data_IF_705556901594
#
_entry.id   IF_705556901594
#
_cell.length_a   1.000
_cell.length_b   1.000
_cell.length_c   1.000
_cell.angle_alpha   90.00
_cell.angle_beta   90.00
_cell.angle_gamma   90.00
#
_symmetry.space_group_name_H-M   'P 1'
#
loop_
_entity.id
_entity.type
_entity.pdbx_description
1 polymer ?
#
# COMPACT_ATOMS: atom_id res chain seq x y z
N UNK A 1 111.44 34.56 17.38
CA UNK A 1 110.34 35.18 17.28
C UNK A 1 108.99 34.51 16.92
N UNK A 2 108.13 34.50 18.17
CA UNK A 2 106.88 33.44 17.63
C UNK A 2 105.85 35.03 16.64
N UNK A 3 105.43 35.02 15.59
CA UNK A 3 104.12 35.38 15.53
C UNK A 3 103.17 34.97 15.90
N UNK A 4 102.41 35.37 16.60
CA UNK A 4 100.84 35.12 16.75
C UNK A 4 100.22 35.52 15.23
N UNK A 5 99.51 34.42 14.57
CA UNK A 5 98.68 34.61 14.00
C UNK A 5 97.14 34.74 14.60
N UNK A 6 97.09 36.00 14.87
CA UNK A 6 95.44 36.21 15.78
C UNK A 6 94.31 36.10 14.30
N UNK A 7 93.61 34.91 14.75
CA UNK A 7 92.23 34.35 13.56
C UNK A 7 91.12 35.17 13.93
N UNK A 8 91.56 36.59 13.54
CA UNK A 8 90.47 37.72 13.39
C UNK A 8 89.24 37.55 12.85
N UNK A 9 89.31 36.43 11.56
CA UNK A 9 88.35 36.34 10.62
C UNK A 9 87.58 35.44 10.87
N UNK A 10 87.46 33.99 11.77
CA UNK A 10 86.76 33.27 12.69
C UNK A 10 85.87 34.00 13.61
N UNK A 11 86.15 35.28 14.89
CA UNK A 11 85.81 35.66 15.55
C UNK A 11 84.66 36.90 15.08
N UNK A 12 85.18 37.53 13.76
CA UNK A 12 84.33 38.71 12.88
C UNK A 12 83.24 37.67 12.45
N UNK A 13 83.26 36.67 11.98
CA UNK A 13 82.42 35.49 11.35
C UNK A 13 81.21 35.07 12.74
N UNK A 14 81.93 34.87 14.00
CA UNK A 14 80.64 34.76 14.60
C UNK A 14 80.05 35.34 15.33
N UNK A 15 80.80 36.90 15.14
CA UNK A 15 79.51 38.17 15.91
C UNK A 15 78.66 38.63 14.83
N UNK A 16 79.08 38.16 13.59
CA UNK A 16 77.74 38.54 12.40
C UNK A 16 76.94 37.58 12.64
N UNK A 17 76.92 36.44 12.61
CA UNK A 17 76.18 34.96 12.72
C UNK A 17 75.25 34.94 13.81
N UNK A 18 75.80 35.77 14.88
CA UNK A 18 74.50 35.97 16.59
C UNK A 18 73.96 37.32 16.25
N UNK A 19 74.43 38.57 15.36
CA UNK A 19 73.65 39.98 15.27
C UNK A 19 73.05 39.21 13.85
N UNK A 20 73.31 38.58 13.29
CA UNK A 20 71.84 38.23 11.90
C UNK A 20 70.99 37.30 12.59
N UNK A 21 71.18 36.42 13.47
CA UNK A 21 70.26 35.66 14.30
C UNK A 21 69.34 36.46 15.35
N UNK A 22 69.71 37.60 16.25
CA UNK A 22 69.43 38.39 16.86
C UNK A 22 68.16 39.41 15.80
N UNK A 23 68.63 40.19 14.54
CA UNK A 23 67.96 40.55 13.70
C UNK A 23 66.70 39.91 13.11
N UNK A 24 66.81 38.59 13.18
CA UNK A 24 65.57 38.07 12.19
C UNK A 24 64.90 37.29 13.90
N UNK A 25 65.16 37.65 14.61
CA UNK A 25 64.77 37.32 16.09
C UNK A 25 63.59 38.33 16.57
N UNK A 26 64.72 39.90 16.11
CA UNK A 26 63.71 41.19 16.34
C UNK A 26 62.64 41.41 15.13
N UNK A 27 63.16 41.26 14.25
CA UNK A 27 62.23 41.10 13.28
C UNK A 27 60.68 40.38 12.92
N UNK A 28 60.95 38.95 13.81
CA UNK A 28 59.70 38.19 14.03
C UNK A 28 58.76 38.38 14.92
N UNK A 29 59.64 39.15 16.19
CA UNK A 29 58.76 39.79 17.00
C UNK A 29 57.70 41.33 16.79
N UNK A 30 58.99 41.83 16.05
CA UNK A 30 58.42 43.15 15.01
C UNK A 30 56.92 42.67 14.46
N UNK A 31 56.78 42.04 13.31
CA UNK A 31 56.00 41.82 12.31
C UNK A 31 54.36 40.71 13.34
N UNK A 32 54.85 39.91 14.90
CA UNK A 32 54.05 39.82 15.49
C UNK A 32 53.45 40.73 16.86
N UNK A 33 54.17 41.86 16.90
CA UNK A 33 53.38 42.60 17.48
C UNK A 33 52.69 43.78 16.69
N UNK A 34 52.90 44.25 15.09
CA UNK A 34 52.38 44.38 13.93
C UNK A 34 51.40 43.66 13.79
N UNK A 35 50.38 42.69 13.73
CA UNK A 35 50.02 41.36 13.62
C UNK A 35 48.81 41.64 14.79
N UNK A 36 49.39 41.76 15.88
CA UNK A 36 48.81 42.21 17.10
C UNK A 36 47.61 43.43 17.02
N UNK A 37 48.54 44.32 16.70
CA UNK A 37 48.05 45.43 16.81
C UNK A 37 47.10 45.87 15.47
N UNK A 38 47.29 45.70 14.30
CA UNK A 38 46.56 45.08 13.15
C UNK A 38 45.13 44.58 13.80
N UNK A 39 45.02 43.17 14.57
CA UNK A 39 43.96 42.47 14.45
C UNK A 39 43.72 43.58 16.07
N UNK A 40 44.03 44.66 16.79
CA UNK A 40 43.69 45.67 17.72
C UNK A 40 43.08 46.33 17.40
N UNK A 41 43.86 46.81 16.24
CA UNK A 41 42.85 48.18 15.20
C UNK A 41 42.03 47.74 14.27
N UNK A 42 42.08 46.88 13.78
CA UNK A 42 40.41 45.82 12.82
C UNK A 42 39.49 45.67 14.00
N UNK A 43 39.39 45.43 15.23
CA UNK A 43 39.01 44.85 16.14
C UNK A 43 38.14 46.49 16.36
N UNK A 44 38.78 47.21 17.45
CA UNK A 44 38.59 48.73 17.50
C UNK A 44 37.72 49.30 16.29
N UNK A 45 38.10 48.67 14.65
CA UNK A 45 37.32 49.15 14.02
C UNK A 45 35.36 49.11 13.61
N UNK A 46 35.62 47.89 13.79
CA UNK A 46 34.30 46.92 13.94
C UNK A 46 33.78 47.30 15.03
N UNK A 47 34.08 47.76 16.25
CA UNK A 47 33.43 47.91 17.28
C UNK A 47 32.88 49.73 17.53
N UNK A 48 33.26 50.56 16.29
CA UNK A 48 33.06 51.84 15.94
C UNK A 48 32.31 52.05 14.86
N UNK A 49 31.53 51.18 14.42
CA UNK A 49 30.72 51.13 13.21
C UNK A 49 29.05 51.61 13.31
N UNK A 50 28.42 51.56 14.39
CA UNK A 50 27.19 51.98 15.07
C UNK A 50 26.88 52.49 16.44
N UNK A 51 27.14 53.68 17.18
CA UNK A 51 26.49 54.53 18.55
C UNK A 51 24.99 53.63 17.81
N UNK A 52 24.07 53.81 18.99
CA UNK A 52 22.71 53.83 19.20
C UNK A 52 21.99 52.44 18.93
N UNK A 53 21.90 52.01 19.97
CA UNK A 53 20.13 51.71 20.49
C UNK A 53 20.69 50.30 22.13
N UNK A 54 21.42 50.97 23.07
CA UNK A 54 21.46 50.37 24.22
C UNK A 54 20.37 50.87 25.14
N UNK A 55 19.36 49.23 24.49
CA UNK A 55 18.23 49.05 25.67
C UNK A 55 17.77 47.53 24.82
N UNK A 56 18.61 46.32 24.48
CA UNK A 56 17.60 45.55 24.36
C UNK A 56 18.39 44.15 24.56
N UNK A 57 19.21 43.68 25.63
CA UNK A 57 20.51 42.76 25.59
C UNK A 57 20.57 42.11 27.29
N UNK A 58 19.45 41.26 27.37
CA UNK A 58 19.71 40.40 28.46
C UNK A 58 18.29 39.17 27.91
N UNK A 59 17.37 39.62 26.83
CA UNK A 59 16.51 38.30 26.24
C UNK A 59 17.55 37.80 25.26
N UNK A 60 18.91 38.29 24.56
CA UNK A 60 19.03 37.48 23.17
C UNK A 60 19.99 35.91 23.70
N UNK A 61 20.69 35.82 24.86
CA UNK A 61 21.26 35.00 24.97
C UNK A 61 20.37 33.69 25.57
N UNK A 62 19.21 33.85 26.46
CA UNK A 62 18.32 32.32 26.55
C UNK A 62 17.87 32.30 24.86
N UNK A 63 17.15 33.10 24.15
CA UNK A 63 16.22 32.88 22.91
C UNK A 63 17.74 31.93 21.85
N UNK A 64 19.31 32.46 21.88
CA UNK A 64 20.19 31.52 21.08
C UNK A 64 20.68 29.80 22.27
N UNK A 65 20.03 30.17 23.10
CA UNK A 65 20.54 28.85 24.05
C UNK A 65 19.40 28.19 23.99
N UNK A 66 18.39 28.81 24.14
CA UNK A 66 16.79 27.47 23.46
C UNK A 66 17.32 27.68 22.16
N UNK A 67 17.14 28.52 20.70
CA UNK A 67 17.75 27.97 19.63
C UNK A 67 18.63 26.56 19.71
N UNK A 68 19.08 26.69 19.96
CA UNK A 68 20.42 25.54 19.60
C UNK A 68 20.30 24.52 20.42
N UNK A 69 19.64 24.52 21.67
CA UNK A 69 18.96 23.59 22.43
C UNK A 69 17.75 22.58 21.51
N UNK A 70 16.64 23.57 20.74
CA UNK A 70 16.01 23.08 20.04
C UNK A 70 16.43 22.43 18.85
N UNK A 71 17.40 23.17 18.39
CA UNK A 71 17.82 22.51 16.95
C UNK A 71 19.14 20.99 17.55
N UNK A 72 19.55 20.94 18.75
CA UNK A 72 20.17 19.88 19.14
C UNK A 72 18.58 18.97 19.85
N UNK A 73 17.90 19.10 19.82
CA UNK A 73 16.71 18.31 20.62
C UNK A 73 15.97 17.99 19.07
N UNK A 74 16.14 18.89 17.75
CA UNK A 74 15.30 18.43 16.91
C UNK A 74 16.49 17.54 15.90
N UNK A 75 17.61 17.72 16.18
CA UNK A 75 18.66 16.51 15.38
C UNK A 75 18.47 15.50 16.37
N UNK A 76 18.50 15.81 17.54
CA UNK A 76 18.37 14.59 18.37
C UNK A 76 16.93 13.42 18.71
N UNK A 77 15.86 13.95 17.90
CA UNK A 77 14.53 13.59 17.52
C UNK A 77 14.51 13.03 16.34
N UNK A 78 15.20 13.95 15.64
CA UNK A 78 15.80 13.23 14.22
C UNK A 78 16.27 12.42 13.97
N UNK A 79 17.27 12.19 14.52
CA UNK A 79 18.12 11.03 14.65
C UNK A 79 17.46 9.46 15.76
N UNK A 80 16.66 9.96 16.83
CA UNK A 80 16.07 9.31 17.62
C UNK A 80 14.88 8.73 16.63
N UNK A 81 14.13 9.74 15.44
CA UNK A 81 13.15 8.39 14.79
C UNK A 81 13.49 8.45 13.52
N UNK A 82 14.98 8.21 13.46
CA UNK A 82 15.71 7.59 12.22
C UNK A 82 16.45 6.38 13.17
N UNK A 83 16.76 6.44 13.93
CA UNK A 83 17.18 5.03 14.85
C UNK A 83 16.38 4.16 15.14
N UNK A 84 15.05 4.58 16.08
CA UNK A 84 14.00 3.83 16.52
C UNK A 84 13.18 3.09 14.95
N UNK A 85 13.86 3.75 13.95
CA UNK A 85 12.94 2.70 12.74
C UNK A 85 13.56 1.87 11.77
N UNK A 86 14.67 1.73 12.03
CA UNK A 86 16.11 0.54 11.50
C UNK A 86 16.78 -0.17 12.76
N UNK A 87 15.88 -0.69 13.79
CA UNK A 87 16.69 -1.66 14.15
C UNK A 87 17.41 -2.66 13.34
N UNK A 88 18.71 -3.53 13.60
CA UNK A 88 19.08 -4.34 12.37
C UNK A 88 18.35 -5.16 11.98
N UNK A 89 17.39 -5.75 12.30
CA UNK A 89 16.55 -6.51 12.63
C UNK A 89 15.59 -5.96 11.32
N UNK A 90 14.77 -4.63 11.86
CA UNK A 90 13.87 -4.09 11.20
C UNK A 90 14.83 -4.12 9.53
N UNK A 91 15.78 -3.51 9.68
CA UNK A 91 16.82 -3.08 8.36
C UNK A 91 16.60 -4.15 7.50
N UNK A 92 16.93 -5.40 7.91
CA UNK A 92 17.36 -6.49 7.36
C UNK A 92 16.02 -7.10 6.66
N UNK A 93 14.79 -6.87 7.23
CA UNK A 93 13.20 -7.31 6.92
C UNK A 93 12.70 -6.21 6.25
N UNK A 94 13.11 -5.08 6.46
CA UNK A 94 12.38 -4.00 5.41
C UNK A 94 13.31 -4.16 3.89
N UNK A 95 14.43 -4.71 3.74
CA UNK A 95 15.16 -4.56 2.72
C UNK A 95 14.67 -5.57 1.71
N UNK A 96 13.95 -5.99 2.29
CA UNK A 96 13.24 -7.53 1.75
C UNK A 96 12.22 -7.31 0.95
N UNK A 97 11.17 -6.45 1.83
CA UNK A 97 9.85 -5.79 1.50
C UNK A 97 9.62 -4.99 0.22
N UNK A 98 8.99 -5.49 -0.69
CA UNK A 98 8.91 -4.49 -1.89
C UNK A 98 8.22 -3.07 -1.53
N UNK A 99 8.62 -1.78 -2.20
CA UNK A 99 7.36 -0.83 -1.63
C UNK A 99 5.64 -1.01 -2.36
N UNK A 100 4.87 -0.99 -1.26
CA UNK A 100 4.09 -0.63 -2.47
C UNK A 100 3.67 0.79 -3.01
N UNK A 101 3.11 1.10 -4.37
CA UNK A 101 3.03 2.06 -5.00
C UNK A 101 3.94 1.90 -6.59
N UNK A 102 4.98 1.67 -6.41
CA UNK A 102 5.72 1.65 -7.56
C UNK A 102 4.80 0.71 -8.60
N UNK A 103 4.33 -0.47 -8.69
CA UNK A 103 3.28 -1.41 -9.57
C UNK A 103 1.95 -0.85 -9.60
N UNK A 104 1.52 -0.02 -9.24
CA UNK A 104 -0.07 -0.14 -9.39
C UNK A 104 -0.27 0.94 -10.47
N UNK A 105 0.22 0.47 -11.55
CA UNK A 105 -0.63 1.45 -12.99
C UNK A 105 -1.64 -0.10 -13.01
N UNK A 106 -3.13 0.54 -12.78
CA UNK A 106 -4.01 0.01 -12.54
C UNK A 106 -4.72 -0.62 -13.85
N UNK A 107 -5.30 -1.64 -14.08
CA UNK A 107 -6.43 -2.03 -14.49
C UNK A 107 -7.34 -2.99 -14.49
N UNK A 108 -6.21 -4.15 -14.52
CA UNK A 108 -6.77 -5.68 -14.95
C UNK A 108 -6.18 -6.80 -13.94
N UNK A 109 -7.31 -6.98 -13.14
CA UNK A 109 -7.06 -8.10 -12.13
C UNK A 109 -6.48 -9.50 -13.02
N UNK A 110 -5.08 -10.04 -12.40
CA UNK A 110 -4.13 -10.80 -12.89
C UNK A 110 -4.79 -11.97 -13.77
N UNK A 111 -6.36 -12.36 -13.20
CA UNK A 111 -7.15 -13.51 -14.11
C UNK A 111 -7.47 -12.78 -15.41
N UNK A 112 -8.09 -11.72 -15.12
CA UNK A 112 -8.46 -11.04 -16.10
C UNK A 112 -7.51 -10.92 -17.62
N UNK A 113 -6.19 -10.20 -16.89
CA UNK A 113 -5.21 -10.37 -18.28
C UNK A 113 -5.01 -11.78 -19.05
N UNK A 114 -4.75 -12.64 -17.95
CA UNK A 114 -4.60 -13.91 -18.74
C UNK A 114 -5.70 -14.29 -19.43
N UNK A 115 -6.80 -14.10 -19.03
CA UNK A 115 -8.17 -14.43 -19.90
C UNK A 115 -8.04 -13.91 -21.09
N UNK A 116 -7.87 -12.69 -20.92
CA UNK A 116 -7.74 -11.89 -21.93
C UNK A 116 -7.06 -12.02 -23.03
N UNK A 117 -5.28 -12.02 -22.81
CA UNK A 117 -4.19 -12.35 -23.31
C UNK A 117 -4.87 -13.99 -24.21
N UNK A 118 -5.23 -15.21 -23.50
CA UNK A 118 -5.29 -16.21 -24.16
C UNK A 118 -6.57 -16.35 -25.20
N UNK A 119 -7.90 -15.32 -24.82
CA UNK A 119 -8.76 -14.84 -25.93
C UNK A 119 -8.18 -14.36 -27.02
N UNK A 120 -7.11 -13.42 -26.88
CA UNK A 120 -6.84 -12.52 -28.16
C UNK A 120 -5.66 -13.61 -29.06
N UNK A 121 -5.19 -14.21 -28.62
CA UNK A 121 -4.29 -15.60 -28.89
C UNK A 121 -5.29 -16.41 -29.77
N UNK A 122 -6.68 -16.56 -29.54
CA UNK A 122 -7.56 -17.75 -30.20
C UNK A 122 -7.47 -18.75 -29.79
N UNK A 123 -7.19 -18.90 -28.08
CA UNK A 123 -7.25 -20.38 -27.53
C UNK A 123 -8.89 -20.38 -27.29
N UNK A 124 -9.16 -21.95 -27.22
CA UNK A 124 -10.70 -22.27 -27.63
C UNK A 124 -11.27 -21.53 -25.65
N UNK A 125 -12.81 -21.62 -25.79
CA UNK A 125 -13.07 -21.36 -23.80
C UNK A 125 -11.92 -21.34 -23.54
N UNK A 126 -11.26 -20.43 -21.78
CA UNK A 126 -10.50 -20.49 -21.02
C UNK A 126 -11.51 -20.44 -20.00
N UNK A 127 -11.15 -20.85 -18.87
CA UNK A 127 -11.85 -20.73 -17.33
C UNK A 127 -10.52 -20.31 -16.75
N UNK A 128 -10.25 -19.00 -16.00
CA UNK A 128 -8.94 -18.70 -15.33
C UNK A 128 -9.81 -18.41 -13.98
N UNK A 129 -8.57 -19.33 -13.21
CA UNK A 129 -9.44 -18.94 -11.61
C UNK A 129 -7.80 -18.77 -10.91
N UNK A 130 -8.08 -18.33 -9.75
CA UNK A 130 -6.73 -18.47 -8.37
C UNK A 130 -7.70 -18.78 -7.49
N UNK A 131 -6.50 -20.04 -7.20
CA UNK A 131 -6.87 -20.86 -5.79
C UNK A 131 -5.84 -20.33 -4.52
N UNK A 132 -7.15 -19.53 -3.23
CA UNK A 132 -6.32 -19.02 -2.35
C UNK A 132 -6.96 -20.51 -1.42
N UNK A 133 -5.80 -20.72 0.18
CA UNK A 133 -4.37 -20.13 0.37
C UNK A 133 -3.21 -20.63 -0.82
N UNK A 134 -3.45 -21.46 -1.53
CA UNK A 134 -2.17 -22.20 -2.45
C UNK A 134 -1.94 -21.27 -3.27
N UNK A 135 -2.40 -20.49 -3.81
CA UNK A 135 -1.95 -19.13 -5.11
C UNK A 135 -1.64 -20.45 -5.95
N UNK A 136 -2.50 -20.68 -6.26
CA UNK A 136 -2.74 -21.79 -7.98
C UNK A 136 -3.46 -20.81 -8.85
N UNK A 137 -2.76 -20.58 -9.95
CA UNK A 137 -3.73 -19.88 -11.22
C UNK A 137 -4.32 -21.22 -11.74
N UNK A 138 -5.76 -21.77 -12.07
CA UNK A 138 -5.95 -22.90 -12.71
C UNK A 138 -6.59 -21.80 -14.04
N UNK A 139 -6.32 -22.98 -15.07
CA UNK A 139 -6.90 -22.72 -16.13
C UNK A 139 -7.06 -23.86 -16.99
N UNK A 140 -8.38 -23.61 -17.38
CA UNK A 140 -9.45 -25.09 -17.85
C UNK A 140 -9.55 -24.66 -19.20
N UNK A 141 -8.88 -25.65 -20.21
CA UNK A 141 -8.41 -25.69 -21.60
C UNK A 141 -10.21 -26.23 -22.33
N UNK A 142 -10.80 -25.55 -22.91
CA UNK A 142 -12.04 -26.39 -23.61
C UNK A 142 -11.72 -27.05 -24.78
N UNK A 143 -11.55 -28.55 -24.91
CA UNK A 143 -11.28 -28.72 -26.44
C UNK A 143 -10.84 -30.35 -26.44
N UNK A 144 -10.64 -30.98 -27.39
CA UNK A 144 -10.17 -32.51 -27.52
C UNK A 144 -8.99 -32.74 -26.69
N UNK A 145 -8.59 -33.83 -26.78
CA UNK A 145 -7.54 -34.23 -25.77
C UNK A 145 -5.97 -34.33 -26.60
N UNK A 146 -5.75 -33.92 -28.00
CA UNK A 146 -4.86 -33.75 -28.74
C UNK A 146 -4.85 -32.20 -29.14
N UNK A 147 -6.09 -31.30 -29.20
CA UNK A 147 -5.93 -29.93 -28.80
C UNK A 147 -5.55 -29.21 -27.92
N UNK A 148 -5.58 -29.94 -26.33
CA UNK A 148 -4.94 -29.88 -25.69
C UNK A 148 -3.58 -29.68 -24.82
N UNK A 149 -3.13 -30.99 -25.64
CA UNK A 149 -1.91 -31.34 -25.53
C UNK A 149 -0.90 -30.56 -26.89
N UNK A 150 -1.51 -29.98 -27.63
CA UNK A 150 -0.65 -28.97 -28.58
C UNK A 150 -0.77 -27.58 -27.97
N UNK A 151 -1.46 -27.26 -27.15
CA UNK A 151 -1.30 -25.57 -26.44
C UNK A 151 -1.46 -25.70 -24.75
N UNK A 152 -1.10 -26.96 -24.28
CA UNK A 152 -0.79 -27.08 -22.79
C UNK A 152 -0.06 -26.19 -22.18
N UNK A 153 1.29 -26.59 -23.32
CA UNK A 153 2.74 -25.62 -22.85
C UNK A 153 2.85 -24.09 -22.97
N UNK A 154 2.35 -23.77 -24.31
CA UNK A 154 2.01 -22.00 -24.75
C UNK A 154 1.35 -21.78 -23.81
N UNK A 155 0.09 -21.89 -23.69
CA UNK A 155 -0.86 -21.57 -22.19
C UNK A 155 -0.03 -21.32 -21.00
N UNK A 156 0.61 -22.39 -20.34
CA UNK A 156 1.86 -22.11 -19.73
C UNK A 156 2.76 -21.47 -19.48
N UNK A 157 3.35 -20.90 -20.63
CA UNK A 157 4.72 -19.85 -20.63
C UNK A 157 4.04 -18.69 -21.18
N UNK A 158 3.09 -18.39 -21.65
CA UNK A 158 2.09 -17.04 -21.56
C UNK A 158 1.72 -16.93 -19.91
N UNK A 159 1.40 -17.39 -19.52
CA UNK A 159 0.84 -17.48 -18.28
C UNK A 159 2.22 -16.62 -17.71
N UNK A 160 3.21 -17.69 -17.43
CA UNK A 160 4.04 -17.22 -16.61
C UNK A 160 4.93 -16.01 -17.07
N UNK A 161 4.90 -15.33 -18.44
CA UNK A 161 5.65 -14.39 -18.80
C UNK A 161 4.54 -13.54 -18.48
N UNK A 162 3.19 -13.59 -18.36
CA UNK A 162 2.55 -12.00 -17.61
C UNK A 162 2.81 -12.27 -16.23
N UNK A 163 2.77 -13.20 -15.09
CA UNK A 163 3.03 -13.45 -13.99
C UNK A 163 4.64 -12.23 -13.59
N UNK A 164 5.58 -12.92 -14.96
CA UNK A 164 6.69 -12.26 -14.81
C UNK A 164 6.77 -10.10 -14.96
N UNK A 165 6.36 -10.45 -15.95
CA UNK A 165 5.93 -9.08 -16.30
C UNK A 165 5.48 -8.27 -15.24
N UNK A 166 4.56 -8.66 -14.21
CA UNK A 166 4.18 -8.32 -13.30
C UNK A 166 4.97 -8.33 -11.89
N UNK A 167 6.18 -8.80 -11.71
CA UNK A 167 6.99 -9.45 -10.40
C UNK A 167 6.11 -10.07 -9.90
N UNK A 168 5.73 -10.53 -10.48
CA UNK A 168 4.73 -11.99 -9.40
C UNK A 168 5.50 -13.02 -9.30
N UNK A 169 5.95 -13.42 -8.25
CA UNK A 169 6.55 -14.79 -8.26
C UNK A 169 6.11 -15.51 -7.18
N UNK A 170 4.65 -15.41 -6.45
CA UNK A 170 4.12 -16.37 -5.15
C UNK A 170 3.26 -17.08 -5.98
N UNK A 171 3.25 -16.97 -7.01
CA UNK A 171 1.69 -17.78 -8.18
C UNK A 171 2.24 -19.21 -8.37
N UNK A 172 1.68 -20.49 -8.56
CA UNK A 172 1.68 -21.45 -9.28
C UNK A 172 0.66 -21.96 -10.34
N UNK A 173 1.03 -22.14 -11.43
CA UNK A 173 0.21 -22.24 -12.70
C UNK A 173 0.23 -23.66 -12.87
N UNK A 174 -1.31 -24.23 -13.14
CA UNK A 174 -1.88 -25.80 -13.51
C UNK A 174 -3.10 -25.05 -14.30
N UNK A 175 -2.42 -26.00 -15.25
CA UNK A 175 -3.21 -26.08 -17.03
C UNK A 175 -3.63 -27.59 -17.33
N UNK A 176 -5.31 -27.28 -17.42
CA UNK A 176 -6.26 -28.36 -17.43
C UNK A 176 -6.75 -28.31 -18.15
N UNK A 177 -7.31 -29.78 -18.67
CA UNK A 177 -8.77 -29.69 -19.75
C UNK A 177 -9.64 -30.12 -19.26
N UNK A 178 -11.15 -29.32 -19.58
CA UNK A 178 -12.57 -28.46 -18.81
C UNK A 178 -13.19 -30.50 -19.59
N UNK A 179 -13.43 -30.94 -18.63
CA UNK A 179 -14.21 -32.02 -18.73
C UNK A 179 -15.63 -31.79 -18.97
N UNK A 180 -16.42 -31.60 -19.84
CA UNK A 180 -17.56 -31.65 -19.71
C UNK A 180 -18.20 -32.49 -18.60
N UNK A 181 -19.16 -32.22 -17.28
CA UNK A 181 -19.91 -33.20 -16.79
C UNK A 181 -20.70 -34.21 -17.63
N UNK A 182 -20.72 -35.26 -17.58
CA UNK A 182 -21.55 -36.27 -18.45
C UNK A 182 -22.79 -35.87 -17.47
N UNK A 183 -23.67 -35.42 -19.09
CA UNK A 183 -25.34 -35.39 -17.99
C UNK A 183 -25.87 -36.64 -17.47
N UNK A 184 -25.64 -36.76 -16.35
CA UNK A 184 -26.61 -37.86 -15.70
C UNK A 184 -27.85 -38.15 -16.44
N UNK A 185 -28.65 -38.90 -16.49
CA UNK A 185 -29.69 -39.31 -16.92
C UNK A 185 -30.79 -38.83 -15.93
N UNK A 186 -30.94 -37.85 -15.66
CA UNK A 186 -32.44 -37.44 -14.67
C UNK A 186 -33.19 -38.15 -14.61
N UNK A 187 -33.46 -38.81 -13.12
CA UNK A 187 -34.82 -39.95 -12.98
C UNK A 187 -35.93 -38.73 -13.70
N UNK A 188 -37.22 -39.80 -13.37
CA UNK A 188 -38.45 -38.61 -13.92
C UNK A 188 -39.05 -37.98 -12.73
N UNK A 189 -38.67 -37.94 -11.98
CA UNK A 189 -38.97 -37.03 -10.44
C UNK A 189 -37.96 -35.66 -10.66
N UNK A 190 -36.29 -36.41 -10.93
CA UNK A 190 -35.69 -34.78 -11.37
C UNK A 190 -36.49 -34.35 -12.45
N UNK A 191 -36.51 -34.77 -13.51
CA UNK A 191 -37.29 -33.66 -14.98
C UNK A 191 -38.56 -33.01 -14.32
N UNK A 192 -38.59 -33.43 -13.26
CA UNK A 192 -40.31 -33.05 -13.12
C UNK A 192 -40.19 -31.63 -11.88
N UNK A 193 -39.11 -32.19 -10.76
CA UNK A 193 -38.96 -30.98 -10.18
C UNK A 193 -38.00 -29.97 -10.62
N UNK A 194 -37.26 -30.16 -12.04
CA UNK A 194 -36.34 -28.96 -13.27
C UNK A 194 -37.38 -28.40 -14.02
N UNK A 195 -38.34 -28.70 -14.19
CA UNK A 195 -39.70 -28.27 -15.10
C UNK A 195 -40.55 -27.04 -14.13
N UNK A 196 -40.14 -27.21 -12.85
CA UNK A 196 -40.98 -26.74 -11.83
C UNK A 196 -40.55 -25.76 -11.68
N UNK A 197 -38.81 -25.85 -11.14
CA UNK A 197 -38.10 -24.83 -11.41
C UNK A 197 -37.56 -23.95 -12.02
N UNK A 198 -37.79 -24.36 -13.41
CA UNK A 198 -37.57 -23.07 -15.09
C UNK A 198 -38.06 -22.65 -14.94
N UNK A 199 -39.72 -23.42 -14.81
CA UNK A 199 -41.29 -22.48 -14.88
C UNK A 199 -41.34 -21.32 -13.72
N UNK A 200 -40.47 -21.12 -12.38
CA UNK A 200 -40.73 -20.43 -11.44
C UNK A 200 -39.39 -19.39 -11.91
N UNK A 201 -38.12 -19.90 -12.41
CA UNK A 201 -37.34 -19.24 -12.65
C UNK A 201 -37.33 -18.19 -13.50
N UNK A 202 -37.83 -18.42 -14.80
CA UNK A 202 -38.62 -17.74 -15.82
C UNK A 202 -39.75 -16.49 -15.27
N UNK A 203 -40.54 -16.86 -13.99
CA UNK A 203 -41.34 -15.75 -13.52
C UNK A 203 -40.26 -15.32 -12.93
N UNK A 204 -39.64 -15.90 -11.79
CA UNK A 204 -38.71 -14.38 -11.28
C UNK A 204 -37.90 -13.67 -11.83
N UNK A 205 -37.71 -14.04 -13.18
CA UNK A 205 -36.83 -13.26 -13.82
C UNK A 205 -37.80 -12.61 -14.89
N UNK A 206 -38.79 -12.46 -14.92
CA UNK A 206 -39.88 -11.80 -15.56
C UNK A 206 -40.06 -10.11 -14.20
N UNK A 207 -40.58 -11.20 -13.51
CA UNK A 207 -40.76 -9.94 -12.03
C UNK A 207 -39.38 -9.07 -11.55
N UNK A 208 -37.84 -9.49 -11.69
CA UNK A 208 -36.96 -8.68 -11.42
C UNK A 208 -36.86 -7.65 -12.47
N UNK A 209 -37.02 -8.24 -13.79
CA UNK A 209 -36.38 -7.40 -15.12
C UNK A 209 -37.60 -5.71 -15.25
N UNK A 210 -39.03 -6.37 -14.56
CA UNK A 210 -40.16 -5.41 -14.82
C UNK A 210 -39.36 -4.44 -13.61
N UNK A 211 -38.85 -4.66 -12.42
CA UNK A 211 -38.33 -4.10 -11.29
C UNK A 211 -37.00 -3.37 -11.69
N UNK A 212 -36.47 -3.48 -12.45
CA UNK A 212 -35.16 -3.21 -12.97
C UNK A 212 -35.97 -1.41 -13.81
N UNK A 213 -36.92 -2.09 -14.43
CA UNK A 213 -37.41 -0.52 -15.42
C UNK A 213 -37.99 0.16 -14.27
N UNK A 214 -38.52 -0.06 -12.91
CA UNK A 214 -38.73 0.99 -12.59
C UNK A 214 -37.86 1.20 -11.27
N UNK A 215 -36.11 1.12 -11.88
CA UNK A 215 -35.42 1.60 -11.00
C UNK A 215 -34.97 3.01 -11.26
N UNK A 216 -35.17 3.38 -12.56
CA UNK A 216 -35.24 4.77 -12.52
C UNK A 216 -36.12 5.68 -12.08
N UNK A 217 -37.67 5.33 -11.69
CA UNK A 217 -38.40 6.06 -10.77
C UNK A 217 -38.09 6.19 -9.91
N UNK A 218 -37.60 4.88 -8.93
CA UNK A 218 -37.50 4.99 -7.27
C UNK A 218 -36.34 5.12 -6.71
N UNK A 219 -35.16 5.49 -7.87
CA UNK A 219 -33.88 5.27 -7.43
C UNK A 219 -33.59 4.08 -6.53
N UNK A 220 -34.22 2.42 -6.98
CA UNK A 220 -34.34 1.10 -6.45
C UNK A 220 -32.12 1.25 -6.49
N UNK A 221 -31.98 0.42 -5.59
CA UNK A 221 -30.55 0.44 -5.35
C UNK A 221 -29.67 -1.37 -5.47
N UNK A 222 -31.35 -2.14 -6.04
CA UNK A 222 -30.76 -3.36 -5.74
C UNK A 222 -32.01 -4.26 -5.59
N UNK A 223 -31.95 -5.19 -6.42
CA UNK A 223 -33.60 -5.90 -6.37
C UNK A 223 -33.26 -7.70 -6.26
N UNK A 224 -34.17 -8.14 -5.50
CA UNK A 224 -33.48 -9.92 -5.15
C UNK A 224 -34.66 -10.75 -5.29
N UNK A 225 -34.53 -11.87 -5.51
CA UNK A 225 -35.76 -13.11 -5.17
C UNK A 225 -35.05 -13.92 -3.89
N UNK A 226 -35.10 -13.70 -2.54
CA UNK A 226 -34.63 -14.48 -1.78
C UNK A 226 -35.62 -15.54 -1.41
N UNK A 227 -34.90 -16.57 -0.62
CA UNK A 227 -35.87 -17.67 -0.03
C UNK A 227 -37.24 -17.95 -0.74
N UNK A 228 -36.73 -18.53 -2.10
CA UNK A 228 -37.80 -19.03 -2.63
C UNK A 228 -39.38 -17.61 -3.32
N UNK A 229 -39.69 -16.97 -2.66
CA UNK A 229 -41.18 -16.01 -2.93
C UNK A 229 -40.73 -14.65 -1.87
N UNK A 230 -39.40 -14.63 -1.63
CA UNK A 230 -39.03 -13.08 -0.99
C UNK A 230 -38.51 -11.67 -1.86
N UNK A 231 -39.41 -11.41 -2.16
CA UNK A 231 -38.66 -10.15 -3.31
C UNK A 231 -38.26 -9.30 -2.43
N UNK A 232 -37.08 -8.88 -2.18
CA UNK A 232 -36.43 -7.43 -1.80
C UNK A 232 -35.80 -6.89 -2.26
N UNK A 233 -36.17 -5.40 -1.91
CA UNK A 233 -35.50 -3.97 -2.58
C UNK A 233 -35.01 -3.42 -2.04
N UNK A 234 -33.14 -3.41 -2.15
CA UNK A 234 -33.04 -1.93 -1.42
C UNK A 234 -33.18 -0.79 -2.01
N UNK A 235 -33.30 0.25 -1.14
CA UNK A 235 -33.85 1.53 -1.38
C UNK A 235 -32.72 2.63 -0.60
N UNK A 236 -32.54 3.42 -0.43
CA UNK A 236 -31.54 4.85 0.06
C UNK A 236 -32.35 4.39 1.60
N UNK A 237 -31.61 5.28 2.62
CA UNK A 237 -32.30 5.25 4.06
C UNK A 237 -32.88 6.61 3.86
N UNK A 238 -32.38 7.49 2.96
CA UNK A 238 -33.47 8.96 2.79
C UNK A 238 -34.98 8.28 2.21
N UNK A 239 -35.15 7.45 1.72
CA UNK A 239 -36.14 7.31 0.58
C UNK A 239 -37.79 7.38 1.94
N UNK A 240 -38.47 7.65 1.09
CA UNK A 240 -39.93 8.10 2.48
C UNK A 240 -41.29 7.76 1.74
N UNK A 241 -40.96 6.79 0.23
CA UNK A 241 -42.76 6.50 -0.35
C UNK A 241 -42.49 5.14 -0.51
N UNK A 242 -42.01 4.63 0.84
CA UNK A 242 -41.75 2.66 1.24
C UNK A 242 -43.35 2.01 0.54
N UNK A 243 -44.53 3.03 0.82
CA UNK A 243 -45.76 2.07 0.80
C UNK A 243 -45.89 2.13 -0.63
N UNK A 244 -45.63 3.79 -1.46
CA UNK A 244 -46.17 3.74 -2.61
C UNK A 244 -45.49 2.47 -3.47
N UNK A 245 -43.93 2.50 -3.17
CA UNK A 245 -42.98 1.19 -3.31
C UNK A 245 -43.67 -0.15 -3.54
N UNK A 246 -43.90 -0.33 -2.18
CA UNK A 246 -43.87 -1.86 -1.68
C UNK A 246 -45.68 -1.82 -2.36
N UNK A 247 -46.59 -1.03 -2.90
CA UNK A 247 -47.52 -1.21 -3.35
C UNK A 247 -47.30 -1.82 -5.09
N UNK A 248 -46.27 -0.46 -5.93
CA UNK A 248 -46.04 -1.24 -7.41
C UNK A 248 -45.23 -2.11 -7.35
N UNK A 249 -44.54 -2.95 -6.43
CA UNK A 249 -43.85 -4.26 -6.66
C UNK A 249 -44.84 -4.94 -6.48
N UNK A 250 -45.75 -5.36 -5.81
CA UNK A 250 -47.33 -6.29 -4.96
C UNK A 250 -47.89 -6.40 -6.68
N UNK A 251 -47.98 -4.95 -7.05
CA UNK A 251 -48.19 -5.14 -8.55
C UNK A 251 -48.22 -5.69 -9.65
N UNK A 252 -46.69 -5.60 -9.77
CA UNK A 252 -45.80 -6.30 -10.62
C UNK A 252 -45.70 -7.62 -10.52
N UNK A 253 -45.93 -8.16 -9.51
CA UNK A 253 -45.67 -9.61 -8.87
C UNK A 253 -46.95 -10.23 -9.11
N UNK A 254 -48.52 -9.65 -8.91
CA UNK A 254 -49.80 -10.07 -9.53
C UNK A 254 -49.93 -9.87 -11.07
N UNK A 255 -49.42 -9.38 -11.37
CA UNK A 255 -49.28 -9.14 -12.90
C UNK A 255 -48.66 -10.37 -14.30
N UNK A 256 -47.48 -10.92 -12.69
CA UNK A 256 -47.23 -12.01 -13.68
C UNK A 256 -47.37 -13.14 -12.61
N UNK A 257 -48.13 -13.42 -11.11
CA UNK A 257 -48.33 -14.28 -10.85
C UNK A 257 -49.56 -14.38 -9.89
N UNK A 258 -50.05 -15.46 -9.65
CA UNK A 258 -51.28 -15.64 -8.72
C UNK A 258 -50.37 -16.16 -7.34
N UNK A 259 -49.34 -16.61 -7.30
CA UNK A 259 -48.40 -16.74 -6.14
C UNK A 259 -48.26 -15.87 -5.20
N UNK A 260 -48.64 -16.05 -3.47
CA UNK A 260 -47.91 -15.10 -2.94
C UNK A 260 -46.48 -14.83 -2.56
N UNK A 261 -46.21 -13.72 -2.84
CA UNK A 261 -44.67 -13.06 -2.92
C UNK A 261 -44.99 -12.32 -1.38
N UNK A 262 -43.80 -12.16 -0.56
CA UNK A 262 -43.67 -11.34 0.11
C UNK A 262 -42.66 -9.92 -0.50
N UNK A 263 -42.84 -9.03 -0.02
CA UNK A 263 -42.18 -7.61 -0.49
C UNK A 263 -41.65 -7.49 1.18
N UNK A 264 -40.07 -7.46 0.90
CA UNK A 264 -39.29 -6.92 2.12
C UNK A 264 -38.56 -5.52 1.07
N UNK A 265 -38.66 -4.32 1.57
CA UNK A 265 -37.99 -3.35 1.94
C UNK A 265 -36.47 -3.03 2.83
N UNK A 266 -35.56 -3.53 1.76
CA UNK A 266 -34.38 -2.61 2.54
C UNK A 266 -33.72 -1.00 2.78
N UNK A 267 -33.92 -0.78 3.72
CA UNK A 267 -32.80 0.50 3.54
C UNK A 267 -31.38 0.88 3.82
N UNK A 268 -30.88 1.03 3.27
CA UNK A 268 -29.25 1.24 2.20
C UNK A 268 -28.84 2.52 3.06
N UNK A 269 -27.58 2.47 3.85
CA UNK A 269 -27.00 3.42 4.33
C UNK A 269 -26.00 4.19 3.38
N UNK A 270 -26.74 5.06 2.20
CA UNK A 270 -25.94 5.47 1.42
C UNK A 270 -24.61 6.04 1.37
N UNK A 271 -24.10 6.38 2.93
CA UNK A 271 -22.53 6.59 3.20
C UNK A 271 -21.79 5.65 3.33
N UNK A 272 -22.27 4.32 4.10
CA UNK A 272 -21.49 3.09 4.30
C UNK A 272 -21.50 2.45 2.86
N UNK A 273 -22.36 2.60 1.80
CA UNK A 273 -22.34 1.99 0.70
C UNK A 273 -21.23 2.74 -0.25
N UNK A 274 -21.27 3.85 -0.09
CA UNK A 274 -19.88 4.93 -0.62
C UNK A 274 -18.41 4.45 0.11
N UNK A 275 -18.75 4.03 1.19
CA UNK A 275 -17.74 3.85 1.98
C UNK A 275 -17.00 2.06 1.44
N UNK A 276 -17.84 1.32 1.40
CA UNK A 276 -17.66 0.37 0.94
C UNK A 276 -16.78 0.09 -0.43
N UNK A 277 -17.79 0.90 -1.09
CA UNK A 277 -16.99 0.67 -2.78
C UNK A 277 -15.93 1.48 -2.96
N UNK A 278 -15.60 2.88 -1.95
CA UNK A 278 -14.04 3.22 -2.16
C UNK A 278 -13.31 2.38 -1.62
N UNK A 279 -13.17 1.60 -0.29
CA UNK A 279 -12.46 0.48 0.31
C UNK A 279 -12.25 -0.70 -0.51
N UNK A 280 -13.29 -1.44 -1.20
CA UNK A 280 -13.36 -2.83 -1.55
C UNK A 280 -12.60 -2.38 -2.94
N UNK A 281 -12.43 -1.42 -3.56
CA UNK A 281 -10.99 -0.64 -4.48
C UNK A 281 -9.44 -0.82 -3.98
N UNK A 282 -9.95 -0.35 -3.29
CA UNK A 282 -8.43 -0.44 -2.12
C UNK A 282 -7.53 -1.59 -2.17
N UNK A 283 -8.84 -2.33 -1.30
CA UNK A 283 -8.75 -4.05 -1.06
C UNK A 283 -8.25 -4.69 -2.23
N UNK A 284 -8.90 -4.97 -3.53
CA UNK A 284 -8.86 -5.08 -4.79
C UNK A 284 -6.85 -4.68 -5.50
N UNK A 285 -6.55 -3.60 -5.12
CA UNK A 285 -5.14 -3.03 -5.16
C UNK A 285 -4.25 -3.80 -3.92
N UNK A 286 -4.94 -3.49 -2.98
CA UNK A 286 -3.21 -3.87 -2.07
C UNK A 286 -3.36 -5.82 -1.96
N UNK A 287 -4.44 -6.14 -2.16
CA UNK A 287 -4.03 -7.69 -2.26
C UNK A 287 -3.95 -8.49 -3.61
N UNK A 288 -3.70 -7.63 -4.27
CA UNK A 288 -3.11 -8.03 -5.29
C UNK A 288 -1.50 -8.10 -5.59
N UNK A 289 -1.11 -7.29 -5.31
CA UNK A 289 0.44 -7.06 -4.95
C UNK A 289 0.94 -7.83 -3.95
N UNK A 290 0.14 -7.88 -2.93
CA UNK A 290 0.93 -8.42 -1.56
C UNK A 290 0.48 -9.97 -1.63
N UNK A 291 -0.43 -10.29 -2.36
CA UNK A 291 -0.79 -11.78 -2.60
C UNK A 291 0.44 -12.50 -3.88
N UNK A 292 0.73 -11.54 -4.41
CA UNK A 292 1.48 -11.51 -5.91
C UNK A 292 2.84 -12.00 -6.27
N UNK A 293 3.70 -10.94 -4.74
CA UNK A 293 4.93 -11.37 -4.10
C UNK A 293 5.09 -12.47 -3.09
N UNK A 294 6.47 -13.05 -2.97
CA UNK A 294 7.13 -14.25 -2.53
C UNK A 294 7.05 -13.22 -0.93
N UNK A 295 8.00 -11.98 -1.23
CA UNK A 295 8.64 -11.27 -0.32
C UNK A 295 7.29 -10.96 1.21
N UNK A 296 6.52 -10.84 0.95
CA UNK A 296 5.60 -9.81 1.66
C UNK A 296 5.32 -11.32 2.67
N UNK A 297 5.30 -12.39 2.04
CA UNK A 297 4.91 -13.71 3.17
C UNK A 297 3.43 -13.73 3.68
N UNK A 298 2.51 -13.01 2.61
CA UNK A 298 0.90 -13.09 3.10
C UNK A 298 0.17 -14.42 2.42
N UNK A 299 -0.19 -14.65 2.64
CA UNK A 299 -0.73 -16.07 2.09
C UNK A 299 -2.89 -15.63 1.93
N UNK A 300 -3.28 -15.01 2.99
CA UNK A 300 -4.55 -14.33 2.44
C UNK A 300 -4.22 -12.79 3.19
N UNK A 301 -5.38 -12.31 2.25
CA UNK A 301 -5.84 -10.87 2.99
C UNK A 301 -7.53 -10.93 3.13
N UNK A 302 -8.12 -9.99 4.18
CA UNK A 302 -9.24 -9.74 4.55
C UNK A 302 -9.50 -8.58 4.38
N UNK A 303 -11.15 -8.43 4.49
CA UNK A 303 -11.46 -6.99 4.84
C UNK A 303 -12.38 -6.77 4.91
N UNK A 304 -13.04 -5.83 6.36
CA UNK A 304 -14.30 -5.56 7.07
C UNK A 304 -14.62 -3.92 7.02
N UNK A 305 -15.89 -3.24 6.86
CA UNK A 305 -16.29 -2.48 6.97
C UNK A 305 -16.97 -2.15 7.96
N UNK A 306 -17.17 -3.13 8.71
CA UNK A 306 -18.26 -3.42 10.36
C UNK A 306 -17.05 -3.32 11.36
N UNK A 307 -17.35 -2.44 12.17
CA UNK A 307 -17.96 -1.35 12.06
C UNK A 307 -17.22 -0.22 11.32
N UNK A 308 -15.96 -0.14 11.30
CA UNK A 308 -15.09 0.83 10.48
C UNK A 308 -14.70 -0.40 9.40
N UNK A 309 -13.74 0.63 8.69
CA UNK A 309 -12.73 -0.33 7.52
C UNK A 309 -11.38 -1.21 8.35
N UNK A 310 -11.56 -2.28 8.08
CA UNK A 310 -10.19 -2.99 8.54
C UNK A 310 -9.91 -3.87 7.53
N UNK A 311 -8.55 -3.76 6.97
CA UNK A 311 -7.77 -4.55 6.45
C UNK A 311 -6.75 -6.10 7.23
N UNK A 312 -7.11 -6.74 7.24
CA UNK A 312 -6.84 -7.99 7.37
C UNK A 312 -5.65 -8.69 6.68
N UNK A 313 -4.37 -8.99 7.28
CA UNK A 313 -3.44 -9.85 6.62
C UNK A 313 -3.26 -11.01 7.42
N UNK A 314 -3.05 -12.54 6.69
CA UNK A 314 -2.60 -13.87 7.16
C UNK A 314 -1.17 -13.95 6.62
N UNK A 315 -0.57 -13.95 7.79
CA UNK A 315 1.13 -13.89 7.01
C UNK A 315 1.98 -15.64 7.10
N UNK A 316 2.62 -15.83 6.46
CA UNK A 316 3.33 -17.45 6.52
C UNK A 316 4.00 -17.94 7.75
N UNK A 317 4.37 -16.67 8.69
CA UNK A 317 5.36 -16.39 9.83
C UNK A 317 4.92 -16.83 11.21
N UNK A 318 5.23 -17.67 11.97
CA UNK A 318 4.58 -18.22 13.27
C UNK A 318 5.42 -17.31 14.29
N UNK A 319 4.43 -16.91 15.32
CA UNK A 319 5.00 -16.02 16.71
C UNK A 319 6.11 -16.53 17.28
N UNK A 320 6.51 -17.54 16.93
CA UNK A 320 7.93 -17.84 17.51
C UNK A 320 9.23 -17.83 16.60
N UNK A 321 9.32 -17.26 15.10
CA UNK A 321 10.33 -16.59 14.37
C UNK A 321 10.46 -15.55 15.12
N UNK A 322 12.10 -15.24 15.48
CA UNK A 322 12.41 -13.83 16.02
C UNK A 322 11.98 -13.22 15.33
N UNK A 323 12.03 -12.73 13.81
CA UNK A 323 11.33 -11.97 12.97
C UNK A 323 10.03 -11.60 12.79
N UNK A 324 9.23 -12.44 13.14
CA UNK A 324 7.56 -12.14 12.66
C UNK A 324 7.35 -10.94 13.46
N UNK A 325 7.36 -10.34 14.67
CA UNK A 325 7.04 -9.38 15.04
C UNK A 325 6.83 -8.31 14.25
N UNK A 326 8.33 -8.10 13.73
CA UNK A 326 9.44 -7.28 13.42
C UNK A 326 8.77 -6.83 11.48
N UNK A 327 8.60 -8.36 11.24
CA UNK A 327 8.01 -8.07 10.13
C UNK A 327 6.75 -8.03 9.83
N UNK A 328 5.47 -7.94 10.85
CA UNK A 328 4.15 -7.67 11.08
C UNK A 328 3.80 -5.92 11.28
N UNK A 329 4.92 -5.14 12.26
CA UNK A 329 5.27 -3.94 12.37
C UNK A 329 5.74 -3.36 10.68
N UNK A 330 6.84 -3.57 10.09
CA UNK A 330 7.20 -3.42 8.36
C UNK A 330 6.13 -3.48 7.94
N UNK A 331 5.20 -4.64 7.88
CA UNK A 331 4.04 -4.63 6.84
C UNK A 331 3.01 -3.45 7.09
N UNK A 332 2.74 -3.83 8.39
CA UNK A 332 1.27 -2.52 8.75
C UNK A 332 2.05 -1.22 8.51
N UNK A 333 3.46 -0.59 8.76
CA UNK A 333 3.71 0.68 8.44
C UNK A 333 3.87 1.19 6.91
N UNK A 334 3.81 -0.17 5.66
CA UNK A 334 4.01 -0.36 4.11
C UNK A 334 2.69 0.03 4.04
N UNK A 335 1.98 -0.80 4.71
CA UNK A 335 0.41 -0.35 4.16
C UNK A 335 -0.36 1.20 4.72
N UNK A 336 0.31 1.18 5.78
CA UNK A 336 -0.24 2.57 6.46
C UNK A 336 0.22 3.75 5.65
N UNK A 337 1.68 3.60 4.93
CA UNK A 337 2.62 4.64 4.25
C UNK A 337 1.52 4.46 2.86
N UNK A 338 1.06 3.21 2.43
CA UNK A 338 0.27 3.69 0.87
C UNK A 338 -1.02 4.13 1.15
N UNK A 339 -1.88 3.68 2.60
CA UNK A 339 -3.21 4.14 2.19
C UNK A 339 -3.22 5.59 2.61
N UNK A 340 -2.05 6.48 3.28
CA UNK A 340 -1.71 7.55 3.06
C UNK A 340 -1.11 8.73 2.00
N UNK A 341 -0.91 7.62 1.19
CA UNK A 341 -0.08 8.51 -0.14
C UNK A 341 -1.17 9.11 -1.00
N UNK A 342 -0.62 10.67 -1.48
CA UNK A 342 -1.62 11.37 -2.66
C UNK A 342 -2.70 10.70 -3.46
N UNK A 343 -1.90 9.26 -3.88
CA UNK A 343 -2.89 8.61 -4.81
C UNK A 343 -4.23 7.61 -3.92
N UNK A 344 -3.98 7.24 -2.39
CA UNK A 344 -5.07 6.99 -2.12
C UNK A 344 -5.97 8.00 -1.16
N UNK A 345 -5.35 9.24 -1.10
CA UNK A 345 -6.40 9.87 -0.24
C UNK A 345 -7.56 10.22 -0.54
N UNK A 346 -8.25 10.36 -2.21
CA UNK A 346 -9.27 10.28 -2.25
C UNK A 346 -10.12 9.19 -2.63
N UNK A 347 -9.44 7.94 -2.15
CA UNK A 347 -10.27 6.78 -1.69
C UNK A 347 -10.44 6.23 -0.38
N UNK A 348 -9.15 6.83 0.89
CA UNK A 348 -9.30 6.92 1.77
C UNK A 348 -10.10 8.06 2.57
N UNK A 349 -10.05 8.97 2.02
CA UNK A 349 -10.81 10.29 2.29
C UNK A 349 -10.96 10.38 4.29
N UNK A 350 -10.68 10.90 4.91
CA UNK A 350 -11.44 10.73 6.32
C UNK A 350 -11.40 9.90 7.02
N UNK A 351 -11.69 8.92 6.71
CA UNK A 351 -12.28 7.27 7.19
C UNK A 351 -11.25 7.26 8.29
N UNK A 352 -11.56 6.70 9.44
CA UNK A 352 -10.60 5.71 10.16
C UNK A 352 -10.76 4.54 9.80
N UNK A 353 -9.69 3.60 10.13
CA UNK A 353 -9.29 2.35 9.40
C UNK A 353 -8.38 1.39 10.60
N UNK A 354 -8.56 0.26 10.50
CA UNK A 354 -7.46 -0.48 11.41
C UNK A 354 -6.73 -1.39 9.95
N UNK A 355 -5.40 -1.87 10.88
CA UNK A 355 -4.34 -2.72 10.18
C UNK A 355 -4.46 -3.88 11.35
N UNK A 356 -4.57 -5.58 10.83
CA UNK A 356 -4.64 -6.32 11.42
C UNK A 356 -4.29 -7.60 10.88
N UNK A 357 -2.58 -7.78 11.30
CA UNK A 357 -1.82 -8.79 11.07
C UNK A 357 -2.02 -9.75 12.23
N UNK A 358 -2.15 -11.37 11.22
CA UNK A 358 -2.25 -12.53 11.87
C UNK A 358 -0.85 -13.26 11.34
N UNK A 359 -0.54 -14.50 12.31
CA UNK A 359 0.21 -15.14 12.45
C UNK A 359 -0.13 -16.49 11.65
N UNK A 360 0.40 -17.40 11.55
CA UNK A 360 0.86 -18.49 10.82
C UNK A 360 -0.84 -19.37 11.65
N UNK A 361 -1.01 -19.10 12.87
CA UNK A 361 -1.89 -19.17 13.71
C UNK A 361 -3.05 -18.81 14.30
N UNK A 362 -3.31 -17.86 13.09
CA UNK A 362 -4.22 -16.67 13.32
C UNK A 362 -4.53 -15.71 14.64
N UNK A 363 -3.05 -15.66 15.07
CA UNK A 363 -3.52 -14.79 16.36
C UNK A 363 -2.38 -13.10 15.81
N UNK A 364 -3.45 -12.48 16.04
CA UNK A 364 -2.69 -10.96 16.20
C UNK A 364 -1.63 -10.84 16.43
N UNK A 365 -0.31 -10.39 15.60
CA UNK A 365 0.73 -10.53 15.74
C UNK A 365 1.59 -8.89 15.98
N UNK A 366 0.40 -7.97 15.09
CA UNK A 366 1.57 -6.69 15.09
C UNK A 366 1.25 -5.61 16.33
#
# INVERSE_FOLDING_TARGET
MKKQYEDTDFDSSLKKLNSDLMWKTKQKQELKNRILTDIENLESQERNKHPILLTRIKKVSLIRKLAYSSIALIILFGLFISSAFVSPAMAKVASKIPYLGQIFENKNNIVLLISEELRAKGYKKTGVGVSFPKKEIEIAIQGSEKYFDDVKSDVDDITKDILKSKGYDAYTVKVSRYTERVDVPHSEEEKKQFKKQEKRSKINREILLSLDKASEKYKLLGTGIIAQKIVEVEIPDTEKRTDEIEQYVQNIIQLKTNDQYTVKLKKVNMKKREQEGRWSGILDTVSEDLLGKKDYEVRMVGYSVHPEPEIQMFITLSRSDENAKAFAQQLEKIIDDFLQSEQMKSRVKNDPYHITIFDKDDKIIN
#
